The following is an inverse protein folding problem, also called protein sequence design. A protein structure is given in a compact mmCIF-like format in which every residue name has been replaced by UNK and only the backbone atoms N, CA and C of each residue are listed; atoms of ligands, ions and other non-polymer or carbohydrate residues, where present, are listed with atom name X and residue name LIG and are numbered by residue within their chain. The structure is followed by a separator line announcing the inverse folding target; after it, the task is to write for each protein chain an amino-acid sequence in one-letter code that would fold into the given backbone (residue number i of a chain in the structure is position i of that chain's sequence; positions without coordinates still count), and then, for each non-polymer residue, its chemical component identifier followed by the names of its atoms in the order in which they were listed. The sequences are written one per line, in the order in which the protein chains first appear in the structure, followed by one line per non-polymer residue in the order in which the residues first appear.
data_IF_508593186318
#
_entry.id   IF_508593186318
#
_cell.length_a   1.000
_cell.length_b   1.000
_cell.length_c   1.000
_cell.angle_alpha   90.00
_cell.angle_beta   90.00
_cell.angle_gamma   90.00
#
_symmetry.space_group_name_H-M   'P 1'
#
loop_
_entity.id
_entity.type
_entity.pdbx_description
1 polymer ?
#
# COMPACT_ATOMS: atom_id res chain seq x y z
N UNK A 1 -1.65 0.07 -13.38
CA UNK A 1 -1.12 0.25 -12.29
C UNK A 1 0.20 -0.91 -13.53
N UNK A 2 1.78 -0.31 -13.01
CA UNK A 2 2.61 -1.32 -13.37
C UNK A 2 3.48 -1.98 -12.40
N UNK A 3 3.96 -3.07 -12.91
CA UNK A 3 4.86 -3.82 -12.30
C UNK A 3 6.18 -4.49 -13.30
N UNK A 4 7.28 -4.08 -12.67
CA UNK A 4 8.97 -4.66 -12.87
C UNK A 4 8.13 -6.01 -13.85
N UNK A 5 7.46 -7.11 -13.16
CA UNK A 5 7.69 -8.27 -13.58
C UNK A 5 6.46 -8.38 -14.70
N UNK A 6 5.42 -7.60 -14.58
CA UNK A 6 4.43 -7.82 -15.39
C UNK A 6 4.11 -6.58 -16.88
N UNK A 7 4.47 -5.49 -16.74
CA UNK A 7 4.44 -4.57 -17.32
C UNK A 7 3.28 -3.88 -16.72
N UNK A 8 2.62 -3.31 -18.02
CA UNK A 8 1.74 -2.50 -17.40
C UNK A 8 0.13 -3.18 -16.91
N UNK A 9 -0.37 -3.43 -16.28
CA UNK A 9 -1.67 -4.29 -15.82
C UNK A 9 -2.60 -3.48 -15.61
N UNK A 10 -4.12 -3.65 -16.20
CA UNK A 10 -5.54 -3.40 -15.36
C UNK A 10 -5.82 -3.95 -14.06
N UNK A 11 -6.45 -2.94 -13.11
CA UNK A 11 -6.82 -3.61 -11.91
C UNK A 11 -7.08 -4.71 -11.75
N UNK A 12 -8.37 -5.27 -13.15
CA UNK A 12 -8.49 -6.51 -13.04
C UNK A 12 -7.77 -7.60 -13.33
N UNK A 13 -6.64 -7.53 -14.29
CA UNK A 13 -5.41 -8.01 -14.22
C UNK A 13 -4.57 -8.23 -12.84
N UNK A 14 -4.09 -7.24 -12.05
CA UNK A 14 -3.68 -7.35 -11.19
C UNK A 14 -4.32 -8.13 -10.12
N UNK A 15 -5.55 -8.17 -9.67
CA UNK A 15 -6.18 -9.26 -9.19
C UNK A 15 -6.07 -10.58 -9.34
N UNK A 16 -6.00 -10.58 -10.88
CA UNK A 16 -6.07 -12.00 -11.47
C UNK A 16 -4.79 -12.84 -10.76
N UNK A 17 -3.62 -11.81 -11.03
CA UNK A 17 -1.91 -12.12 -11.14
C UNK A 17 -1.93 -12.28 -9.54
N UNK A 18 -2.77 -11.73 -8.67
CA UNK A 18 -2.26 -12.07 -7.18
C UNK A 18 -2.78 -12.93 -6.89
N UNK A 19 -4.28 -13.27 -7.28
CA UNK A 19 -4.62 -15.03 -7.01
C UNK A 19 -4.05 -15.88 -7.54
N UNK A 20 -3.20 -16.18 -8.56
CA UNK A 20 -2.42 -17.04 -9.47
C UNK A 20 -0.91 -17.08 -8.71
N UNK A 21 -0.69 -15.74 -7.61
CA UNK A 21 0.78 -16.00 -7.69
C UNK A 21 0.73 -16.59 -5.88
N UNK A 22 -0.09 -16.10 -5.22
CA UNK A 22 -1.06 -17.09 -4.17
C UNK A 22 -1.40 -18.30 -4.46
N UNK A 23 -2.14 -18.39 -5.13
CA UNK A 23 -2.19 -20.23 -4.94
C UNK A 23 -1.04 -20.74 -5.67
N UNK A 24 0.12 -20.55 -6.27
CA UNK A 24 0.87 -21.24 -7.04
C UNK A 24 2.10 -21.93 -5.73
N UNK A 25 1.82 -21.60 -4.61
CA UNK A 25 2.20 -22.49 -3.56
C UNK A 25 1.34 -21.97 -2.00
N UNK A 26 0.18 -22.77 -1.64
CA UNK A 26 -0.72 -22.62 -0.86
C UNK A 26 0.18 -23.28 0.82
N UNK A 27 0.60 -23.78 0.76
CA UNK A 27 1.98 -24.07 1.55
C UNK A 27 2.83 -23.08 2.22
N UNK A 28 2.50 -21.58 2.23
CA UNK A 28 3.49 -20.44 1.98
C UNK A 28 2.41 -19.75 2.83
N UNK A 29 3.28 -18.83 3.74
CA UNK A 29 2.10 -17.87 4.02
C UNK A 29 2.82 -16.31 3.04
N UNK A 30 1.39 -15.71 2.63
CA UNK A 30 1.28 -14.63 2.12
C UNK A 30 0.80 -13.56 2.79
N UNK A 31 1.39 -12.11 2.22
CA UNK A 31 1.37 -11.16 3.17
C UNK A 31 0.99 -9.72 2.03
N UNK A 32 -0.46 -9.29 1.97
CA UNK A 32 -0.61 -8.26 1.19
C UNK A 32 -0.95 -6.73 2.23
N UNK A 33 -0.07 -5.82 1.20
CA UNK A 33 0.90 -4.81 2.04
C UNK A 33 0.35 -3.69 0.99
N UNK A 34 -0.64 -2.70 1.31
CA UNK A 34 -1.24 -1.27 0.70
C UNK A 34 0.00 -0.11 1.11
N UNK A 35 1.02 0.39 0.40
CA UNK A 35 1.45 1.76 1.01
C UNK A 35 1.25 2.65 -0.23
N UNK A 36 1.33 3.94 0.12
CA UNK A 36 1.52 4.99 -0.68
C UNK A 36 2.36 5.86 0.00
N UNK A 37 3.71 6.76 -0.96
CA UNK A 37 4.11 7.94 -0.64
C UNK A 37 3.98 9.29 -1.33
N UNK A 38 4.17 10.03 -0.86
CA UNK A 38 3.94 11.12 -1.84
C UNK A 38 5.41 12.12 -1.56
N UNK A 39 6.40 12.58 -2.71
CA UNK A 39 6.92 13.49 -2.63
C UNK A 39 6.57 14.68 -3.67
N UNK A 40 6.95 16.01 -2.82
CA UNK A 40 6.66 17.83 -3.85
C UNK A 40 7.98 17.68 -4.44
N UNK A 41 7.38 18.05 -5.70
CA UNK A 41 8.59 18.77 -6.44
C UNK A 41 7.90 20.10 -6.77
N UNK A 42 7.23 20.72 -8.29
CA UNK A 42 6.62 21.49 -9.13
C UNK A 42 5.33 20.99 -8.61
N UNK A 43 4.73 19.94 -8.68
CA UNK A 43 3.33 19.26 -8.40
C UNK A 43 3.58 18.05 -7.30
N UNK A 44 2.76 17.51 -6.61
CA UNK A 44 3.16 16.76 -5.75
C UNK A 44 3.14 14.97 -6.84
N UNK A 45 4.04 14.29 -6.63
CA UNK A 45 4.15 12.94 -7.08
C UNK A 45 3.59 11.85 -6.35
N UNK A 46 3.08 11.56 -6.73
CA UNK A 46 2.22 10.17 -5.35
C UNK A 46 2.30 8.94 -5.71
N UNK A 47 2.97 7.79 -5.19
CA UNK A 47 2.59 6.58 -5.61
C UNK A 47 2.00 5.72 -4.89
N UNK A 48 1.20 4.95 -5.29
CA UNK A 48 0.70 3.65 -4.58
C UNK A 48 1.08 2.91 -4.72
N UNK A 49 1.32 1.73 -4.11
CA UNK A 49 1.59 0.41 -3.87
C UNK A 49 1.10 -0.94 -3.70
N UNK A 50 0.66 -1.58 -4.26
CA UNK A 50 0.59 -3.24 -3.45
C UNK A 50 1.32 -4.44 -3.84
N UNK A 51 1.95 -4.71 -2.72
CA UNK A 51 3.24 -5.39 -2.51
C UNK A 51 2.27 -6.50 -1.85
N UNK A 52 2.67 -7.77 -2.35
CA UNK A 52 2.61 -9.37 -2.31
C UNK A 52 3.92 -9.61 -1.66
N UNK A 53 3.98 -10.03 -0.18
CA UNK A 53 5.46 -10.65 0.29
C UNK A 53 4.77 -12.46 0.66
N UNK A 54 5.58 -13.26 -0.15
CA UNK A 54 6.07 -14.60 -0.20
C UNK A 54 6.57 -14.42 1.34
N UNK A 55 6.64 -14.96 2.57
CA UNK A 55 7.24 -14.66 3.74
C UNK A 55 8.35 -16.37 3.09
N UNK A 56 9.37 -15.24 3.68
CA UNK A 56 10.74 -16.20 3.50
C UNK A 56 11.07 -16.55 1.71
N UNK A 57 10.45 -16.05 0.17
CA UNK A 57 10.60 -16.40 -0.67
C UNK A 57 10.23 -15.04 -1.38
N UNK A 58 10.71 -13.76 -0.89
CA UNK A 58 10.68 -12.52 -1.97
C UNK A 58 9.35 -12.57 -2.44
N UNK A 59 8.98 -11.74 -3.41
CA UNK A 59 7.10 -11.01 -3.80
C UNK A 59 7.13 -10.70 -4.90
N UNK A 60 6.08 -9.89 -5.58
CA UNK A 60 5.78 -9.28 -6.44
C UNK A 60 5.13 -7.79 -5.77
N UNK A 61 4.96 -6.76 -6.60
CA UNK A 61 4.91 -5.58 -6.44
C UNK A 61 3.94 -5.30 -7.41
N UNK A 62 3.32 -3.59 -7.62
CA UNK A 62 2.63 -3.49 -8.33
C UNK A 62 2.27 -1.94 -7.96
N UNK A 63 2.59 -0.87 -8.52
CA UNK A 63 2.74 0.77 -8.25
C UNK A 63 1.68 1.58 -9.23
N UNK A 64 0.67 2.82 -8.69
CA UNK A 64 0.61 3.39 -9.33
C UNK A 64 1.03 4.96 -9.36
N UNK A 65 1.12 5.77 -10.15
CA UNK A 65 1.94 7.30 -10.28
C UNK A 65 1.01 7.99 -10.53
N UNK A 66 0.10 8.80 -9.41
CA UNK A 66 -0.65 10.11 -9.81
C UNK A 66 -0.03 11.67 -9.78
N UNK A 67 -0.41 12.76 -10.07
CA UNK A 67 0.35 14.03 -10.23
C UNK A 67 -0.72 14.68 -9.25
N UNK A 68 -0.98 15.37 -8.26
CA UNK A 68 -1.53 16.45 -7.21
C UNK A 68 -1.59 17.61 -7.46
N UNK A 69 -1.90 18.57 -6.97
CA UNK A 69 -1.29 19.78 -6.33
C UNK A 69 -0.43 19.74 -5.29
N UNK A 70 0.15 20.65 -5.15
CA UNK A 70 1.41 20.93 -3.98
C UNK A 70 0.71 20.33 -2.69
N UNK A 71 1.40 19.70 -1.68
CA UNK A 71 0.70 19.55 -0.94
C UNK A 71 1.97 19.91 0.64
N UNK A 72 1.92 21.25 0.68
CA UNK A 72 3.07 21.67 2.28
C UNK A 72 3.17 21.33 3.41
N UNK A 73 1.50 20.76 3.72
CA UNK A 73 1.27 20.42 5.06
C UNK A 73 1.93 18.57 5.32
N UNK A 74 2.95 18.48 6.16
CA UNK A 74 3.40 16.83 6.52
C UNK A 74 2.14 15.96 6.86
N UNK A 75 1.56 16.72 8.03
CA UNK A 75 0.19 16.22 8.31
C UNK A 75 -0.86 15.64 7.51
N UNK A 76 -1.24 17.12 6.51
CA UNK A 76 -2.18 16.43 5.44
C UNK A 76 -1.64 15.76 4.56
N UNK A 77 -0.17 15.42 4.11
CA UNK A 77 0.37 14.44 2.97
C UNK A 77 0.04 13.32 3.70
N UNK A 78 0.37 12.89 5.06
CA UNK A 78 0.18 11.38 5.95
C UNK A 78 -1.22 11.13 5.65
N UNK A 79 -1.99 12.05 6.15
CA UNK A 79 -3.68 11.47 5.79
C UNK A 79 -3.79 11.56 4.17
N UNK A 80 -3.51 12.00 3.20
CA UNK A 80 -3.50 12.33 2.26
C UNK A 80 -3.51 10.57 1.38
N UNK A 81 -2.17 10.18 1.82
CA UNK A 81 -1.35 9.04 1.75
C UNK A 81 -2.02 7.76 1.93
N UNK A 82 -2.69 8.13 3.35
CA UNK A 82 -3.49 7.13 4.14
C UNK A 82 -4.68 6.95 3.39
N UNK A 83 -5.38 7.75 3.55
CA UNK A 83 -6.62 7.64 2.68
C UNK A 83 -6.48 7.17 1.21
N UNK A 84 -5.55 7.49 0.23
CA UNK A 84 -5.44 6.57 -0.94
C UNK A 84 -5.43 5.15 -0.51
N UNK A 85 -4.78 4.61 0.33
CA UNK A 85 -4.03 3.42 0.84
C UNK A 85 -5.32 2.67 0.86
N UNK A 86 -6.00 3.62 1.79
CA UNK A 86 -7.60 2.85 2.71
C UNK A 86 -8.33 2.66 1.56
N UNK A 87 -8.76 3.17 0.31
CA UNK A 87 -9.23 3.42 -0.66
C UNK A 87 -9.33 2.45 -1.77
N UNK A 88 -7.74 1.61 -1.85
CA UNK A 88 -7.24 0.63 -2.41
C UNK A 88 -7.86 -0.90 -1.77
N UNK A 89 -7.37 -0.36 -0.88
CA UNK A 89 -7.86 -1.53 0.11
C UNK A 89 -9.12 -2.39 -0.08
N UNK A 90 -9.70 -1.44 0.44
CA UNK A 90 -11.62 -1.18 0.23
C UNK A 90 -11.89 -2.01 -1.43
N UNK A 91 -11.47 -1.01 -2.53
CA UNK A 91 -11.82 -1.68 -3.40
C UNK A 91 -10.85 -2.96 -3.65
N UNK A 92 -9.50 -3.78 -3.01
CA UNK A 92 -9.21 -5.22 -3.47
C UNK A 92 -9.73 -6.04 -2.72
N UNK A 93 -10.27 -5.79 -1.48
CA UNK A 93 -11.31 -6.36 -0.76
C UNK A 93 -12.53 -6.53 -0.92
N UNK A 94 -13.24 -5.42 -1.73
CA UNK A 94 -14.46 -6.03 -2.41
C UNK A 94 -14.19 -7.09 -3.50
N UNK A 95 -13.22 -7.01 -3.86
CA UNK A 95 -12.79 -8.24 -4.78
C UNK A 95 -12.82 -8.90 -5.05
N UNK A 96 -12.37 -9.55 -3.70
CA UNK A 96 -11.17 -10.70 -2.97
C UNK A 96 -13.02 -11.34 -2.19
N UNK A 97 -14.00 -10.62 -2.04
CA UNK A 97 -14.64 -10.98 -1.34
C UNK A 97 -15.96 -11.56 -2.11
N UNK A 98 -15.97 -10.75 -3.59
CA UNK A 98 -16.87 -11.27 -5.10
C UNK A 98 -16.44 -12.41 -5.17
N UNK A 99 -15.06 -12.96 -4.93
CA UNK A 99 -14.85 -13.98 -5.62
C UNK A 99 -13.99 -15.28 -5.05
N UNK A 100 -14.96 -15.34 -3.41
CA UNK A 100 -14.84 -15.91 -2.28
C UNK A 100 -13.02 -16.52 -2.30
N UNK A 101 -12.03 -15.03 -2.19
CA UNK A 101 -10.91 -15.10 -2.34
C UNK A 101 -10.37 -14.61 -0.71
N UNK A 102 -9.67 -15.56 0.35
CA UNK A 102 -9.94 -14.93 1.61
C UNK A 102 -8.38 -14.77 2.23
N UNK A 103 -7.93 -13.20 1.99
CA UNK A 103 -6.73 -12.89 2.38
C UNK A 103 -6.81 -11.51 3.18
N UNK A 104 -6.10 -11.06 3.78
CA UNK A 104 -5.75 -10.08 4.58
C UNK A 104 -4.85 -9.32 4.06
N UNK A 105 -5.39 -8.05 4.19
CA UNK A 105 -4.52 -6.66 3.50
C UNK A 105 -4.47 -5.55 4.86
N UNK A 106 -3.86 -5.54 4.54
CA UNK A 106 -2.30 -4.63 5.66
C UNK A 106 -2.00 -3.27 4.87
N UNK A 107 -2.57 -2.02 5.34
CA UNK A 107 -1.98 -0.44 5.28
C UNK A 107 -0.66 -0.54 5.83
N UNK A 108 0.32 -0.09 5.09
CA UNK A 108 1.81 0.43 5.45
C UNK A 108 1.19 1.93 5.48
N UNK A 109 1.90 2.44 6.46
CA UNK A 109 1.42 4.28 6.67
C UNK A 109 3.93 4.44 6.55
N UNK A 110 3.93 5.78 6.24
CA UNK A 110 5.09 6.33 6.24
C UNK A 110 5.29 6.95 7.69
N UNK A 111 5.13 6.84 8.82
CA UNK A 111 5.08 7.64 10.13
C UNK A 111 5.51 6.36 10.83
N UNK A 112 6.56 6.70 11.58
CA UNK A 112 7.61 5.96 12.84
C UNK A 112 7.79 6.86 14.02
N UNK A 113 7.75 5.92 15.17
CA UNK A 113 8.09 6.80 16.75
C UNK A 113 9.22 7.96 16.86
N UNK A 114 10.14 7.93 16.00
CA UNK A 114 10.86 8.96 15.61
C UNK A 114 10.34 10.59 14.95
N UNK A 115 10.35 11.62 15.73
CA UNK A 115 10.33 12.65 14.93
C UNK A 115 8.97 13.43 15.06
N UNK A 116 8.42 14.29 14.05
CA UNK A 116 7.26 14.72 13.60
C UNK A 116 6.02 13.77 13.42
N UNK A 117 6.18 12.52 13.42
CA UNK A 117 5.00 11.64 12.66
C UNK A 117 4.44 10.85 13.51
N UNK A 118 5.13 11.00 15.36
CA UNK A 118 4.95 9.79 16.10
C UNK A 118 3.66 10.44 16.42
N UNK A 119 3.62 11.80 16.93
CA UNK A 119 1.84 12.23 17.67
C UNK A 119 0.55 11.55 16.71
N UNK A 120 0.97 11.34 15.26
CA UNK A 120 -0.11 10.94 14.39
C UNK A 120 -0.21 9.42 14.27
N UNK A 121 0.57 8.93 14.80
CA UNK A 121 0.64 7.19 15.27
C UNK A 121 -0.59 6.93 15.89
N UNK A 122 -1.05 7.26 16.98
CA UNK A 122 -2.84 6.75 17.61
C UNK A 122 -3.64 7.05 16.68
N UNK A 123 -3.14 8.17 15.42
CA UNK A 123 -4.83 8.53 15.01
C UNK A 123 -5.09 7.85 13.69
N UNK A 124 -3.51 7.70 12.83
CA UNK A 124 -3.44 7.07 12.05
C UNK A 124 -3.65 5.34 12.22
N UNK A 125 -3.21 4.89 12.96
CA UNK A 125 -3.99 3.64 13.26
C UNK A 125 -5.22 3.27 14.05
N UNK A 126 -5.66 4.09 14.53
CA UNK A 126 -6.90 4.00 15.22
C UNK A 126 -7.82 4.11 13.73
N UNK A 127 -7.67 5.29 12.79
CA UNK A 127 -8.35 5.19 11.85
C UNK A 127 -8.06 4.00 10.54
N UNK A 128 -6.95 3.74 10.62
CA UNK A 128 -7.44 2.54 9.64
C UNK A 128 -7.31 1.33 10.18
N UNK A 129 -7.23 0.82 11.91
CA UNK A 129 -8.41 -0.20 12.03
C UNK A 129 -10.26 -0.28 12.21
N UNK A 130 -9.78 1.11 12.14
CA UNK A 130 -12.02 1.39 12.42
C UNK A 130 -12.41 1.00 10.85
N UNK A 131 -11.67 1.10 9.56
CA UNK A 131 -11.72 0.79 8.24
C UNK A 131 -11.54 -0.81 7.99
N UNK A 132 -11.27 -1.48 9.12
CA UNK A 132 -11.52 -2.83 9.26
C UNK A 132 -9.96 -3.82 8.40
N UNK A 133 -8.75 -3.05 8.13
CA UNK A 133 -7.30 -3.34 8.06
C UNK A 133 -6.30 -3.30 9.10
N UNK A 134 -5.27 -3.62 8.68
CA UNK A 134 -4.57 -3.78 9.58
C UNK A 134 -3.19 -2.56 9.36
N UNK A 135 -2.66 -2.06 10.79
CA UNK A 135 -2.20 -0.87 10.42
C UNK A 135 -1.21 -0.98 10.46
N UNK A 136 0.16 -0.98 9.89
CA UNK A 136 1.86 -1.11 10.00
C UNK A 136 2.41 0.54 9.66
N UNK A 137 3.20 0.33 11.21
CA UNK A 137 3.76 2.10 11.18
C UNK A 137 5.47 1.57 10.97
N UNK A 138 6.27 2.37 10.47
CA UNK A 138 8.00 2.06 10.65
C UNK A 138 8.16 1.12 12.23
N UNK A 139 9.15 0.53 12.19
CA UNK A 139 9.74 -0.11 10.87
C UNK A 139 9.18 -1.30 9.97
N UNK A 140 7.84 -1.38 10.39
CA UNK A 140 7.39 -2.63 9.39
C UNK A 140 6.48 -2.13 8.13
N UNK A 141 6.21 -1.31 7.74
CA UNK A 141 5.69 -0.34 6.41
C UNK A 141 6.55 -0.14 5.59
N UNK A 142 6.91 -2.03 4.94
CA UNK A 142 7.97 -1.93 3.51
C UNK A 142 7.11 -1.10 2.36
N UNK A 143 5.58 -1.30 2.27
CA UNK A 143 5.13 -0.80 0.72
C UNK A 143 5.19 0.90 0.67
N UNK A 144 4.47 1.23 2.05
CA UNK A 144 5.34 2.59 2.15
C UNK A 144 6.83 3.66 1.63
N UNK A 145 7.76 2.85 2.73
CA UNK A 145 8.56 3.43 3.53
C UNK A 145 10.21 3.12 2.29
N UNK A 146 9.50 1.85 1.35
CA UNK A 146 11.02 1.89 0.89
C UNK A 146 10.23 1.30 -0.34
N UNK A 147 9.15 0.83 -0.93
CA UNK A 147 8.92 0.24 -2.31
C UNK A 147 8.21 1.66 -2.86
N UNK A 148 6.71 2.45 -2.24
CA UNK A 148 6.55 3.76 -2.54
C UNK A 148 7.52 5.09 -3.01
N UNK A 149 8.89 5.10 -1.48
CA UNK A 149 8.93 5.83 -1.85
C UNK A 149 10.69 5.80 -2.46
N UNK A 150 10.46 4.67 -2.98
CA UNK A 150 12.00 4.50 -4.10
C UNK A 150 11.51 5.16 -5.29
N UNK A 151 10.13 5.16 -5.23
CA UNK A 151 9.85 5.23 -6.85
C UNK A 151 9.10 6.53 -7.01
N UNK A 152 8.64 7.48 -5.98
CA UNK A 152 8.51 8.51 -5.72
C UNK A 152 9.16 9.86 -5.78
N UNK A 153 10.25 9.11 -5.32
CA UNK A 153 11.55 10.14 -5.57
C UNK A 153 11.96 9.84 -6.85
#
# INVERSE_FOLDING_TARGET
MQSITYGDVSFKSMIQIIKKYIQSDQSRKYEIAIGTDSQNFDITKVVVVVAIWRVGNGGIFFYDIKRVNKISNLRQKIFYETSLSIELAQRLSEKFNEEDFKCDISIHVDVGDDGLTSKMIPEIVGWVKSCGFTCNVKPYSYAASSIANKYSK
#
